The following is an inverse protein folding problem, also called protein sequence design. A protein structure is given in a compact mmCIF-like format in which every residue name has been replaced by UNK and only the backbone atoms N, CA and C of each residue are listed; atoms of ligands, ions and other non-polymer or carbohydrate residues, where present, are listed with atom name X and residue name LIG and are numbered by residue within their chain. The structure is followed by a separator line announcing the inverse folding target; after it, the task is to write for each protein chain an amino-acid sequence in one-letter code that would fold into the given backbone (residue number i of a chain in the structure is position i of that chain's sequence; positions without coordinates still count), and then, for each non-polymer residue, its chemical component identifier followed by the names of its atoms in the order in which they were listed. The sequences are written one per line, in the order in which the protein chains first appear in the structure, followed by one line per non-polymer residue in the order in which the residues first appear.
data_IF_254012561776
#
_entry.id   IF_254012561776
#
_cell.length_a   1.000
_cell.length_b   1.000
_cell.length_c   1.000
_cell.angle_alpha   90.00
_cell.angle_beta   90.00
_cell.angle_gamma   90.00
#
_symmetry.space_group_name_H-M   'P 1'
#
loop_
_entity.id
_entity.type
_entity.pdbx_description
1 polymer ?
#
# COMPACT_ATOMS: atom_id res chain seq x y z
N UNK A 1 -9.39 8.42 -5.03
CA UNK A 1 -9.76 6.85 -4.84
C UNK A 1 -9.12 6.15 -6.22
N UNK A 2 -10.12 6.01 -6.85
CA UNK A 2 -9.93 5.61 -8.51
C UNK A 2 -8.35 5.29 -8.83
N UNK A 3 -7.53 6.88 -8.83
CA UNK A 3 -6.81 7.18 -9.40
C UNK A 3 -5.18 6.36 -8.58
N UNK A 4 -5.60 6.64 -7.35
CA UNK A 4 -4.74 6.15 -6.59
C UNK A 4 -4.72 4.06 -6.74
N UNK A 5 -5.77 3.74 -6.59
CA UNK A 5 -6.24 2.72 -7.31
C UNK A 5 -5.48 2.20 -8.71
N UNK A 6 -5.46 2.79 -9.39
CA UNK A 6 -4.84 2.80 -10.91
C UNK A 6 -3.58 2.82 -10.36
N UNK A 7 -3.00 3.62 -10.16
CA UNK A 7 -1.47 3.87 -9.84
C UNK A 7 -0.70 2.93 -8.88
N UNK A 8 -1.49 1.80 -8.30
CA UNK A 8 -0.94 1.05 -7.28
C UNK A 8 -1.43 -0.28 -8.27
N UNK A 9 -2.09 -0.37 -9.40
CA UNK A 9 -1.94 -1.46 -10.46
C UNK A 9 -0.65 -1.44 -11.34
N UNK A 10 -0.71 -0.22 -11.70
CA UNK A 10 0.44 -0.14 -12.46
C UNK A 10 1.43 -0.02 -12.00
N UNK A 11 1.43 0.24 -10.89
CA UNK A 11 3.29 -0.44 -9.79
C UNK A 11 3.49 -1.38 -9.31
N UNK A 12 2.14 -1.88 -9.79
CA UNK A 12 2.04 -3.57 -8.93
C UNK A 12 2.54 -4.31 -10.32
N UNK A 13 1.97 -3.90 -11.66
CA UNK A 13 2.22 -4.61 -12.60
C UNK A 13 3.49 -4.67 -13.16
N UNK A 14 4.71 -3.67 -13.40
CA UNK A 14 5.59 -3.17 -13.30
C UNK A 14 6.71 -4.01 -12.49
N UNK A 15 6.40 -3.80 -11.19
CA UNK A 15 7.11 -4.18 -10.27
C UNK A 15 7.01 -6.00 -10.55
N UNK A 16 5.80 -6.46 -11.14
CA UNK A 16 5.69 -8.00 -11.58
C UNK A 16 6.72 -8.22 -12.41
N UNK A 17 6.78 -7.33 -13.41
CA UNK A 17 7.61 -7.71 -14.70
C UNK A 17 9.43 -7.98 -13.83
N UNK A 18 9.28 -7.03 -13.40
CA UNK A 18 11.35 -6.83 -12.46
C UNK A 18 11.20 -8.47 -11.75
N UNK A 19 10.12 -8.87 -10.97
CA UNK A 19 9.92 -9.97 -10.50
C UNK A 19 9.25 -11.36 -10.71
N UNK A 20 9.49 -11.56 -12.25
CA UNK A 20 8.95 -12.46 -12.58
C UNK A 20 9.47 -14.31 -13.26
N UNK A 21 11.30 -13.46 -12.77
CA UNK A 21 11.76 -14.73 -12.85
C UNK A 21 11.85 -15.41 -11.64
N UNK A 22 11.70 -14.72 -10.55
CA UNK A 22 11.86 -15.11 -9.00
C UNK A 22 10.96 -15.79 -8.57
N UNK A 23 9.61 -15.34 -9.23
CA UNK A 23 8.14 -16.17 -8.82
C UNK A 23 8.00 -17.29 -9.79
N UNK A 24 8.20 -17.61 -10.92
CA UNK A 24 8.93 -18.25 -11.71
C UNK A 24 9.54 -19.40 -11.21
N UNK A 25 10.49 -19.19 -10.30
CA UNK A 25 11.67 -20.31 -9.79
C UNK A 25 10.72 -20.96 -8.77
N UNK A 26 10.28 -19.80 -7.88
CA UNK A 26 9.51 -20.13 -6.62
C UNK A 26 8.34 -21.17 -7.25
N UNK A 27 7.47 -20.81 -8.15
CA UNK A 27 6.36 -21.50 -8.74
C UNK A 27 7.12 -22.95 -9.41
N UNK A 28 8.52 -22.99 -9.78
CA UNK A 28 8.95 -24.62 -10.46
C UNK A 28 9.21 -25.19 -9.47
N UNK A 29 9.68 -24.84 -8.02
CA UNK A 29 9.93 -25.90 -6.72
C UNK A 29 8.79 -26.38 -5.93
N UNK A 30 7.33 -25.83 -6.81
CA UNK A 30 6.29 -26.28 -5.86
C UNK A 30 5.42 -25.21 -4.98
N UNK A 31 5.96 -24.03 -5.48
CA UNK A 31 4.96 -23.10 -4.59
C UNK A 31 3.28 -22.77 -5.22
N UNK A 32 2.37 -23.32 -4.57
CA UNK A 32 1.07 -23.24 -5.10
C UNK A 32 0.62 -21.88 -5.31
N UNK A 33 -0.19 -21.35 -5.89
CA UNK A 33 -1.20 -20.47 -6.45
C UNK A 33 -1.33 -19.29 -5.37
N UNK A 34 -1.74 -19.88 -4.29
CA UNK A 34 -2.40 -19.12 -3.15
C UNK A 34 -1.29 -18.85 -2.49
N UNK A 35 0.03 -19.21 -2.47
CA UNK A 35 1.38 -18.74 -1.74
C UNK A 35 1.75 -17.92 -2.30
N UNK A 36 1.90 -17.39 -3.76
CA UNK A 36 2.24 -16.61 -4.74
C UNK A 36 1.19 -15.48 -4.72
N UNK A 37 -0.13 -15.58 -4.54
CA UNK A 37 -1.02 -14.64 -4.44
C UNK A 37 -0.98 -13.97 -2.93
N UNK A 38 -0.97 -14.87 -1.73
CA UNK A 38 -0.61 -13.88 -0.47
C UNK A 38 0.91 -13.28 -0.01
N UNK A 39 1.88 -13.81 -0.79
CA UNK A 39 3.00 -13.13 -0.72
C UNK A 39 3.29 -11.84 -1.59
N UNK A 40 2.52 -11.66 -2.63
CA UNK A 40 2.13 -10.26 -3.08
C UNK A 40 1.31 -9.09 -2.28
N UNK A 41 0.34 -10.07 -1.99
CA UNK A 41 -0.74 -9.00 -1.20
C UNK A 41 -0.29 -8.94 0.15
N UNK A 42 0.53 -10.03 0.55
CA UNK A 42 1.00 -9.88 2.20
C UNK A 42 2.08 -8.35 1.87
N UNK A 43 3.38 -8.43 0.47
CA UNK A 43 4.16 -7.29 0.79
C UNK A 43 3.29 -5.73 0.88
N UNK A 44 2.27 -5.92 -0.11
CA UNK A 44 1.27 -4.99 -0.79
C UNK A 44 0.97 -4.13 1.10
N UNK A 45 0.17 -5.24 1.65
CA UNK A 45 -0.65 -4.68 2.73
C UNK A 45 0.31 -4.26 3.99
N UNK A 46 1.70 -5.11 4.07
CA UNK A 46 3.12 -4.01 5.02
C UNK A 46 3.49 -2.62 4.27
N UNK A 47 3.91 -2.67 3.27
CA UNK A 47 4.25 -1.42 2.64
C UNK A 47 3.11 -0.20 2.88
N UNK A 48 1.36 -0.96 2.87
CA UNK A 48 0.62 0.00 3.17
C UNK A 48 0.38 0.61 4.31
N UNK A 49 0.88 -0.30 5.34
CA UNK A 49 0.69 0.07 7.09
C UNK A 49 2.03 0.91 6.97
N UNK A 50 3.33 0.82 6.66
CA UNK A 50 4.51 1.77 6.95
C UNK A 50 3.69 3.04 6.33
N UNK A 51 2.88 2.83 5.42
CA UNK A 51 2.88 4.35 4.91
C UNK A 51 1.56 5.25 5.50
N UNK A 52 0.96 4.01 6.10
CA UNK A 52 -0.03 4.72 6.88
C UNK A 52 0.18 5.57 8.19
N UNK A 53 1.43 4.42 9.04
CA UNK A 53 2.48 4.92 10.23
C UNK A 53 2.89 6.20 9.94
N UNK A 54 3.51 6.48 8.83
CA UNK A 54 4.68 7.34 8.05
C UNK A 54 3.56 8.86 8.33
N UNK A 55 2.43 8.90 7.67
CA UNK A 55 1.39 9.42 7.41
C UNK A 55 0.69 10.18 8.67
N UNK A 56 0.32 9.52 9.50
CA UNK A 56 -0.19 9.17 11.01
C UNK A 56 1.30 10.45 11.34
N UNK A 57 2.06 10.24 11.94
CA UNK A 57 3.30 11.21 12.12
C UNK A 57 3.36 12.30 11.93
N UNK A 58 3.69 11.89 10.55
CA UNK A 58 3.55 13.10 9.71
C UNK A 58 2.47 14.11 9.91
N UNK A 59 1.54 14.01 9.94
CA UNK A 59 0.26 14.59 10.08
C UNK A 59 -0.03 14.83 11.77
N UNK A 60 0.73 14.57 12.37
CA UNK A 60 0.47 14.93 14.11
C UNK A 60 1.78 16.09 14.03
N UNK A 61 2.93 16.14 13.57
CA UNK A 61 3.84 17.08 13.44
C UNK A 61 3.60 18.42 12.80
N UNK A 62 2.31 18.37 12.15
CA UNK A 62 2.21 19.02 11.27
C UNK A 62 1.31 20.39 12.08
N UNK A 63 0.09 19.29 12.73
CA UNK A 63 -0.90 19.79 13.65
C UNK A 63 -0.42 20.56 14.70
N UNK A 64 0.92 19.91 15.98
CA UNK A 64 1.95 20.53 16.54
C UNK A 64 2.56 21.44 16.58
N UNK A 65 2.89 21.40 15.24
CA UNK A 65 3.94 22.76 14.49
C UNK A 65 2.94 23.76 14.35
N UNK A 66 1.21 23.88 13.53
CA UNK A 66 1.14 24.68 13.60
C UNK A 66 0.07 25.30 14.79
N UNK A 67 0.34 24.57 15.81
CA UNK A 67 -0.14 25.07 17.21
C UNK A 67 0.63 25.81 17.85
N UNK A 68 2.36 25.33 17.74
CA UNK A 68 3.42 26.26 18.35
C UNK A 68 3.63 27.37 17.48
N UNK A 69 3.12 27.93 16.18
CA UNK A 69 3.34 29.11 15.82
C UNK A 69 2.16 29.75 16.06
N UNK A 70 1.53 29.24 16.23
CA UNK A 70 -0.06 30.22 16.25
C UNK A 70 0.66 31.10 17.55
N UNK A 71 0.17 32.61 17.41
CA UNK A 71 0.24 33.79 18.81
C UNK A 71 -0.71 33.58 19.88
N UNK A 72 -1.00 33.49 20.83
CA UNK A 72 -2.10 33.06 21.80
C UNK A 72 -2.79 33.80 21.91
N UNK A 73 -2.61 34.94 21.58
CA UNK A 73 -3.67 36.10 21.12
C UNK A 73 -4.48 36.20 19.69
N UNK A 74 -3.78 35.08 19.05
CA UNK A 74 -5.01 34.74 17.86
C UNK A 74 -6.20 34.24 18.08
N UNK A 75 -7.12 34.79 17.16
CA UNK A 75 -8.29 34.65 16.71
C UNK A 75 -8.82 33.15 16.30
N UNK A 76 -7.95 32.64 15.63
CA UNK A 76 -7.85 31.17 15.60
C UNK A 76 -7.46 30.07 16.44
N UNK A 77 -8.40 29.34 16.68
CA UNK A 77 -8.23 28.14 17.39
C UNK A 77 -6.99 27.49 16.92
N UNK A 78 -6.03 26.89 17.44
CA UNK A 78 -5.55 25.59 16.83
C UNK A 78 -6.16 24.00 16.15
N UNK A 79 -6.17 23.42 15.70
CA UNK A 79 -6.83 22.67 15.35
C UNK A 79 -6.92 21.78 16.06
N UNK A 80 -7.82 21.08 16.77
CA UNK A 80 -7.75 19.66 17.12
C UNK A 80 -7.67 18.43 16.14
N UNK A 81 -6.85 17.72 16.49
CA UNK A 81 -6.13 16.25 15.66
C UNK A 81 -7.72 15.51 14.99
N UNK A 82 -7.97 15.11 14.05
CA UNK A 82 -9.17 14.86 14.04
C UNK A 82 -9.16 13.42 13.65
N UNK A 83 -9.62 12.59 15.27
CA UNK A 83 -8.90 11.24 15.37
C UNK A 83 -10.11 10.27 14.63
N UNK A 84 -10.93 10.96 14.20
CA UNK A 84 -12.61 10.14 13.64
C UNK A 84 -12.10 10.25 11.57
N UNK A 85 -11.45 11.24 11.32
CA UNK A 85 -10.66 11.26 10.19
C UNK A 85 -9.38 10.56 9.46
N UNK A 86 -8.90 10.55 11.04
CA UNK A 86 -7.60 9.27 10.68
C UNK A 86 -7.72 8.33 10.30
N UNK A 87 -8.89 7.67 11.41
CA UNK A 87 -9.38 6.10 11.41
C UNK A 87 -10.01 5.69 10.02
N UNK A 88 -10.71 6.96 9.38
CA UNK A 88 -11.49 6.09 8.31
C UNK A 88 -10.20 6.60 7.21
N UNK A 89 -9.50 7.57 6.95
CA UNK A 89 -8.08 7.44 6.28
C UNK A 89 -7.05 5.96 6.18
N UNK A 90 -6.97 5.27 7.47
CA UNK A 90 -6.53 4.18 7.54
C UNK A 90 -7.80 3.12 6.98
N UNK A 91 -8.63 2.83 7.33
CA UNK A 91 -9.88 2.36 6.39
C UNK A 91 -9.52 2.31 5.14
N UNK A 92 -10.12 3.25 4.47
CA UNK A 92 -9.72 3.44 2.91
C UNK A 92 -8.53 3.34 2.71
N UNK A 93 -7.34 3.57 3.25
CA UNK A 93 -5.98 2.98 2.59
C UNK A 93 -5.89 1.61 2.53
N UNK A 94 -6.27 0.49 3.71
CA UNK A 94 -6.28 -1.09 3.63
C UNK A 94 -6.92 -1.08 2.60
N UNK A 95 -8.25 -0.97 1.92
CA UNK A 95 -9.23 -1.32 0.79
C UNK A 95 -8.48 -1.05 -0.30
N UNK A 96 -8.14 0.18 -0.57
CA UNK A 96 -7.37 0.24 -1.39
C UNK A 96 -5.88 -0.07 -1.69
N UNK A 97 -4.80 -0.24 -1.23
CA UNK A 97 -3.94 -1.23 -0.77
C UNK A 97 -4.53 -3.07 -1.55
N UNK A 98 -5.91 -3.09 -0.84
CA UNK A 98 -6.41 -4.79 -1.11
C UNK A 98 -6.89 -4.61 -2.64
N UNK A 99 -7.32 -3.45 -3.00
CA UNK A 99 -8.26 -3.63 -4.65
C UNK A 99 -6.72 -3.65 -5.44
N UNK A 100 -6.20 -2.55 -4.96
CA UNK A 100 -4.74 -2.47 -5.79
C UNK A 100 -3.79 -3.45 -5.95
N UNK A 101 -3.43 -4.32 -5.06
CA UNK A 101 -2.71 -5.22 -4.78
C UNK A 101 -3.35 -6.80 -5.53
N UNK A 102 -4.79 -6.87 -5.70
CA UNK A 102 -5.34 -7.85 -6.56
C UNK A 102 -4.94 -8.39 -7.27
N UNK A 103 -5.10 -7.40 -8.58
CA UNK A 103 -5.13 -7.62 -10.02
C UNK A 103 -4.07 -8.04 -10.41
N UNK A 104 -2.38 -7.50 -10.00
CA UNK A 104 -0.55 -8.04 -10.02
C UNK A 104 -0.91 -9.06 -9.57
N UNK A 105 -1.41 -9.79 -8.10
CA UNK A 105 -1.33 -10.63 -7.48
C UNK A 105 -2.23 -12.06 -8.59
N UNK A 106 -3.36 -11.71 -9.09
CA UNK A 106 -4.07 -12.71 -9.25
C UNK A 106 -3.28 -12.99 -10.93
N UNK A 107 -2.23 -12.15 -11.59
CA UNK A 107 -1.95 -11.78 -12.83
C UNK A 107 -0.54 -12.96 -12.28
N UNK A 108 0.27 -12.77 -11.23
CA UNK A 108 1.16 -13.45 -10.76
C UNK A 108 0.81 -15.08 -10.27
N UNK A 109 0.26 -15.33 -10.14
CA UNK A 109 -0.78 -16.26 -9.65
C UNK A 109 -0.82 -17.51 -11.25
N UNK A 110 -1.35 -16.91 -12.36
CA UNK A 110 -1.45 -17.42 -13.51
C UNK A 110 -0.10 -17.19 -14.42
N UNK A 111 0.97 -16.89 -13.71
CA UNK A 111 2.58 -16.91 -14.49
C UNK A 111 2.81 -18.39 -15.02
N UNK A 112 2.93 -19.51 -16.30
CA UNK A 112 3.45 -20.61 -16.08
C UNK A 112 4.66 -20.64 -15.92
N UNK A 113 5.12 -22.07 -15.29
CA UNK A 113 6.87 -22.13 -15.03
C UNK A 113 7.07 -22.19 -16.55
N UNK A 114 6.61 -23.04 -17.42
CA UNK A 114 7.04 -23.15 -18.36
C UNK A 114 7.68 -22.02 -19.40
N UNK A 115 7.10 -21.07 -19.28
CA UNK A 115 7.60 -19.64 -19.83
C UNK A 115 9.18 -19.19 -19.27
N UNK A 116 9.68 -20.04 -18.53
CA UNK A 116 10.65 -19.69 -17.65
C UNK A 116 12.11 -20.12 -17.96
N UNK A 117 11.57 -21.43 -18.88
CA UNK A 117 12.60 -22.17 -19.50
C UNK A 117 12.48 -21.68 -21.47
N UNK A 118 12.03 -20.99 -21.50
CA UNK A 118 12.34 -20.86 -23.07
C UNK A 118 13.06 -19.19 -23.15
#
# INVERSE_FOLDING_TARGET
MIVSVLGQINIGLSSLEQRTHELLIRRAIGASRANIVTLVLGTQLIISIFVCIASILLSLLIVEGISVLLPPDSPITAPSYPIFSAVIAVITSVIVALLGGLLPAIKAAKLEPALALR
#
